data_IF_461447155461
#
_entry.id   IF_461447155461
#
_cell.length_a   1.000
_cell.length_b   1.000
_cell.length_c   1.000
_cell.angle_alpha   90.00
_cell.angle_beta   90.00
_cell.angle_gamma   90.00
#
_symmetry.space_group_name_H-M   'P 1'
#
loop_
_entity.id
_entity.type
_entity.pdbx_description
1 polymer ?
#
# COMPACT_ATOMS: atom_id res chain seq x y z
N UNK A 1 -15.31 -14.35 -17.03
CA UNK A 1 -15.15 -12.73 -17.58
C UNK A 1 -14.35 -12.91 -18.37
N UNK A 2 -15.76 -12.51 -19.86
CA UNK A 2 -15.22 -11.74 -21.08
C UNK A 2 -15.28 -10.17 -21.50
N UNK A 3 -14.84 -9.80 -22.80
CA UNK A 3 -15.17 -8.11 -23.02
C UNK A 3 -16.39 -7.86 -22.36
N UNK A 4 -17.76 -8.65 -22.84
CA UNK A 4 -19.10 -8.21 -22.35
C UNK A 4 -19.08 -7.77 -21.53
N UNK A 5 -18.50 -8.69 -20.44
CA UNK A 5 -18.95 -8.45 -19.00
C UNK A 5 -18.62 -6.74 -18.14
N UNK A 6 -16.82 -6.74 -19.22
CA UNK A 6 -16.16 -5.83 -18.68
C UNK A 6 -17.57 -4.43 -18.69
N UNK A 7 -18.10 -4.54 -19.87
CA UNK A 7 -19.50 -3.48 -20.23
C UNK A 7 -19.94 -3.15 -19.47
N UNK A 8 -20.58 -4.18 -18.85
CA UNK A 8 -22.16 -4.20 -17.76
C UNK A 8 -21.36 -4.26 -16.36
N UNK A 9 -20.47 -4.70 -16.13
CA UNK A 9 -19.57 -4.34 -14.80
C UNK A 9 -19.53 -2.27 -14.52
N UNK A 10 -18.68 -2.16 -15.75
CA UNK A 10 -18.48 -0.47 -16.02
C UNK A 10 -19.67 0.29 -15.47
N UNK A 11 -21.06 0.23 -16.54
CA UNK A 11 -22.20 0.81 -16.13
C UNK A 11 -22.35 0.49 -14.69
N UNK A 12 -22.52 -0.83 -14.26
CA UNK A 12 -23.27 -1.11 -12.78
C UNK A 12 -21.98 0.24 -11.91
N UNK A 13 -20.34 0.05 -12.05
CA UNK A 13 -19.48 0.84 -11.60
C UNK A 13 -20.19 2.48 -11.61
N UNK A 14 -20.02 2.60 -12.42
CA UNK A 14 -20.67 4.33 -13.03
C UNK A 14 -22.01 4.78 -12.32
N UNK A 15 -22.86 4.15 -12.55
CA UNK A 15 -24.31 4.35 -11.40
C UNK A 15 -23.69 4.47 -10.34
N UNK A 16 -23.32 3.44 -9.67
CA UNK A 16 -22.51 3.55 -7.71
C UNK A 16 -22.29 4.88 -7.57
N UNK A 17 -21.13 5.22 -8.69
CA UNK A 17 -20.29 6.16 -8.85
C UNK A 17 -20.89 7.36 -8.52
N UNK A 18 -22.03 7.44 -9.63
CA UNK A 18 -22.74 9.06 -9.75
C UNK A 18 -23.74 9.19 -8.39
N UNK A 19 -23.56 7.76 -7.86
CA UNK A 19 -24.83 7.92 -6.07
C UNK A 19 -23.83 8.62 -5.02
N UNK A 20 -22.22 8.44 -4.74
CA UNK A 20 -21.54 9.43 -4.13
C UNK A 20 -21.59 10.32 -4.06
N UNK A 21 -21.53 10.94 -2.80
CA UNK A 21 -20.97 12.34 -2.30
C UNK A 21 -19.79 12.36 -2.02
N UNK A 22 -18.72 12.49 -3.16
CA UNK A 22 -17.23 12.58 -3.09
C UNK A 22 -17.05 14.09 -2.58
N UNK A 23 -17.34 14.98 -1.96
CA UNK A 23 -17.40 16.12 -0.98
C UNK A 23 -17.55 15.78 0.30
N UNK A 24 -18.33 15.03 0.88
CA UNK A 24 -18.60 14.86 1.90
C UNK A 24 -17.61 13.83 2.34
N UNK A 25 -16.39 13.35 1.01
CA UNK A 25 -15.72 12.15 1.41
C UNK A 25 -14.21 13.26 1.87
N UNK A 26 -14.19 14.06 0.92
CA UNK A 26 -12.58 15.30 0.95
C UNK A 26 -13.31 16.33 0.11
N UNK A 27 -13.34 17.96 0.52
CA UNK A 27 -13.31 18.81 0.34
C UNK A 27 -12.47 19.54 -1.00
N UNK A 28 -13.43 19.43 -1.96
CA UNK A 28 -12.88 19.53 -3.41
C UNK A 28 -12.26 18.21 -4.45
N UNK A 29 -12.82 17.06 -3.37
CA UNK A 29 -12.94 15.90 -4.36
C UNK A 29 -14.08 15.64 -5.46
N UNK A 30 -13.82 14.94 -6.55
CA UNK A 30 -15.08 14.87 -7.15
C UNK A 30 -14.92 13.26 -8.06
N UNK A 31 -15.89 13.11 -8.82
CA UNK A 31 -15.68 11.72 -10.02
C UNK A 31 -14.65 12.04 -10.48
N UNK A 32 -13.51 10.74 -11.49
CA UNK A 32 -12.81 11.44 -12.30
C UNK A 32 -12.77 9.86 -13.11
N UNK A 33 -12.60 10.39 -14.51
CA UNK A 33 -12.64 9.26 -15.23
C UNK A 33 -11.96 7.93 -14.81
N UNK A 34 -12.34 6.51 -15.58
CA UNK A 34 -12.00 5.31 -15.01
C UNK A 34 -11.98 4.45 -16.07
N UNK A 35 -10.57 3.75 -16.05
CA UNK A 35 -11.11 2.37 -16.83
C UNK A 35 -11.00 1.04 -16.51
N UNK A 36 -11.73 -0.18 -16.51
CA UNK A 36 -11.68 -1.60 -16.04
C UNK A 36 -10.76 -2.24 -17.76
N UNK A 37 -10.09 -3.22 -17.15
CA UNK A 37 -9.30 -3.70 -18.31
C UNK A 37 -9.22 -5.17 -17.74
N UNK A 38 -9.45 -6.38 -18.81
CA UNK A 38 -8.76 -7.81 -18.77
C UNK A 38 -8.06 -7.80 -19.54
N UNK A 39 -6.92 -9.04 -19.92
CA UNK A 39 -5.78 -9.21 -20.71
C UNK A 39 -5.85 -7.91 -21.70
N UNK A 40 -6.48 -8.22 -23.35
CA UNK A 40 -6.03 -7.04 -24.31
C UNK A 40 -7.15 -5.97 -24.31
N UNK A 41 -8.15 -6.13 -23.78
CA UNK A 41 -9.26 -5.24 -23.38
C UNK A 41 -8.88 -4.45 -22.85
N UNK A 42 -10.11 -3.07 -22.78
CA UNK A 42 -10.35 -2.02 -21.42
C UNK A 42 -11.54 -1.78 -21.91
N UNK A 43 -12.39 -1.27 -21.00
CA UNK A 43 -13.60 -0.44 -20.99
C UNK A 43 -13.45 0.73 -20.56
N UNK A 44 -13.20 2.08 -21.32
CA UNK A 44 -13.05 3.61 -20.71
C UNK A 44 -14.24 4.62 -21.34
N UNK A 45 -15.27 4.98 -20.54
CA UNK A 45 -16.25 6.10 -21.12
C UNK A 45 -17.52 5.16 -21.57
N UNK A 46 -17.45 3.73 -21.12
CA UNK A 46 -18.76 2.95 -21.84
C UNK A 46 -18.17 2.54 -23.22
N UNK A 47 -17.24 2.21 -23.29
CA UNK A 47 -16.61 1.88 -24.71
C UNK A 47 -15.39 0.83 -24.81
N UNK A 48 -15.73 -0.32 -25.38
CA UNK A 48 -14.79 -1.48 -25.54
C UNK A 48 -13.73 -0.84 -26.50
N UNK A 49 -12.67 -1.41 -25.66
CA UNK A 49 -11.09 -0.37 -26.75
C UNK A 49 -9.83 -1.46 -26.19
N UNK A 50 -9.12 -1.89 -27.27
CA UNK A 50 -7.90 -2.28 -27.16
C UNK A 50 -7.17 -2.11 -25.85
N UNK A 51 -6.66 -2.38 -24.82
CA UNK A 51 -5.96 -1.86 -23.44
C UNK A 51 -4.37 -1.43 -24.17
N UNK A 52 -4.17 -0.63 -23.45
CA UNK A 52 -2.43 -0.07 -23.28
C UNK A 52 -1.62 -1.09 -23.19
N UNK A 53 -0.78 -1.42 -23.91
CA UNK A 53 0.56 -2.80 -22.52
C UNK A 53 1.12 -2.10 -21.66
N UNK A 54 0.92 -0.63 -21.42
CA UNK A 54 1.44 0.29 -19.65
C UNK A 54 0.47 0.16 -18.88
N UNK A 55 -0.51 -0.29 -19.30
CA UNK A 55 -2.11 -0.54 -17.96
C UNK A 55 -1.34 -1.92 -17.12
N UNK A 56 -0.55 -1.32 -16.22
CA UNK A 56 -0.57 -2.46 -15.43
C UNK A 56 -0.58 -2.29 -13.89
N UNK A 57 -1.55 -3.41 -13.30
CA UNK A 57 -2.03 -3.08 -11.81
C UNK A 57 -3.31 -2.19 -11.30
N UNK A 58 -3.79 -2.00 -10.29
CA UNK A 58 -4.32 -1.11 -10.12
C UNK A 58 -4.09 0.20 -9.88
N UNK A 59 -4.61 1.43 -10.38
CA UNK A 59 -3.49 2.27 -9.69
C UNK A 59 -4.44 3.61 -10.44
N UNK A 60 -3.61 4.54 -9.95
CA UNK A 60 -4.12 5.43 -11.38
C UNK A 60 -3.00 6.28 -12.20
N UNK A 61 -3.46 6.82 -13.34
CA UNK A 61 -2.39 6.80 -14.22
C UNK A 61 -2.41 8.08 -14.92
N UNK A 62 -1.65 8.91 -15.98
CA UNK A 62 -2.27 9.59 -17.02
C UNK A 62 -2.48 9.12 -18.66
N UNK A 63 -3.82 9.07 -18.84
CA UNK A 63 -4.49 8.51 -20.51
C UNK A 63 -4.73 9.66 -20.77
N UNK A 64 -4.16 10.09 -22.23
CA UNK A 64 -4.86 11.04 -22.76
C UNK A 64 -4.93 12.27 -22.17
N UNK A 65 -4.11 12.29 -21.33
CA UNK A 65 -3.62 14.07 -20.65
C UNK A 65 -4.98 14.17 -19.47
N UNK A 66 -5.18 12.86 -18.67
CA UNK A 66 -6.24 13.31 -17.60
C UNK A 66 -5.54 12.36 -17.02
N UNK A 67 -5.47 12.77 -15.30
CA UNK A 67 -5.11 11.38 -14.54
C UNK A 67 -7.17 10.63 -14.66
N UNK A 68 -6.55 9.14 -14.62
CA UNK A 68 -7.58 8.39 -14.49
C UNK A 68 -7.48 7.73 -13.30
N UNK A 69 -8.27 6.63 -13.04
CA UNK A 69 -8.60 5.16 -12.43
C UNK A 69 -8.31 4.08 -13.13
N UNK A 70 -7.73 3.20 -13.14
CA UNK A 70 -7.11 1.84 -14.23
C UNK A 70 -7.24 0.29 -12.42
N UNK A 71 -8.14 -0.15 -13.37
CA UNK A 71 -8.54 -1.54 -12.48
C UNK A 71 -8.36 -2.98 -12.88
N UNK A 72 -7.67 -3.55 -12.78
CA UNK A 72 -7.43 -5.09 -13.52
C UNK A 72 -8.56 -5.98 -13.22
N UNK A 73 -9.68 -6.59 -13.96
CA UNK A 73 -10.16 -7.19 -13.66
C UNK A 73 -9.91 -9.34 -13.71
N UNK A 74 -8.75 -9.35 -13.85
CA UNK A 74 -8.41 -10.87 -13.76
C UNK A 74 -8.41 -11.49 -12.79
N UNK A 75 -8.61 -10.88 -11.44
CA UNK A 75 -8.50 -11.29 -10.07
C UNK A 75 -9.63 -11.01 -9.70
N UNK A 76 -10.59 -10.16 -9.87
CA UNK A 76 -11.75 -8.92 -9.13
C UNK A 76 -12.71 -10.53 -9.76
N UNK A 77 -13.53 -11.01 -8.50
CA UNK A 77 -14.74 -11.80 -8.08
C UNK A 77 -15.86 -11.12 -8.02
N UNK A 78 -17.00 -11.08 -9.39
CA UNK A 78 -18.48 -11.04 -8.80
C UNK A 78 -19.05 -11.67 -8.35
N UNK A 79 -20.09 -11.81 -7.34
CA UNK A 79 -20.83 -12.52 -6.76
C UNK A 79 -22.09 -12.06 -6.66
N UNK A 80 -22.12 -10.84 -6.59
CA UNK A 80 -23.52 -10.08 -6.14
C UNK A 80 -23.22 -8.58 -5.86
N UNK A 81 -24.59 -7.75 -5.31
CA UNK A 81 -24.57 -6.82 -5.47
C UNK A 81 -23.31 -5.81 -4.32
N UNK A 82 -23.06 -7.15 -3.35
CA UNK A 82 -22.04 -6.15 -2.30
C UNK A 82 -20.50 -6.32 -3.45
N UNK A 83 -20.66 -7.42 -3.91
CA UNK A 83 -18.80 -7.12 -5.05
C UNK A 83 -18.73 -6.37 -5.42
N UNK A 84 -20.34 -5.63 -5.79
CA UNK A 84 -19.61 -4.39 -7.07
C UNK A 84 -19.88 -2.84 -6.02
N UNK A 85 -20.12 -3.21 -4.89
CA UNK A 85 -20.09 -1.65 -3.63
C UNK A 85 -18.76 -1.93 -3.30
N UNK A 86 -18.31 -3.30 -2.97
CA UNK A 86 -16.51 -3.41 -2.26
C UNK A 86 -16.01 -2.93 -3.80
N UNK A 87 -15.93 -3.07 -4.82
CA UNK A 87 -15.71 -2.64 -6.14
C UNK A 87 -15.02 -1.21 -6.33
N UNK A 88 -16.46 -0.80 -6.09
CA UNK A 88 -16.60 0.58 -6.29
C UNK A 88 -15.87 1.15 -5.03
N UNK A 89 -15.79 1.30 -3.89
CA UNK A 89 -14.62 1.53 -2.81
C UNK A 89 -13.30 1.07 -2.90
N UNK A 90 -13.03 0.09 -3.89
CA UNK A 90 -11.46 0.12 -3.94
C UNK A 90 -11.54 1.23 -5.63
N UNK A 91 -12.45 1.07 -6.33
CA UNK A 91 -11.85 2.22 -7.69
C UNK A 91 -12.24 3.90 -7.06
N UNK A 92 -12.95 4.11 -5.68
CA UNK A 92 -12.60 5.40 -4.96
C UNK A 92 -11.26 5.75 -4.19
N UNK A 93 -10.69 4.75 -4.37
CA UNK A 93 -9.50 4.64 -4.17
C UNK A 93 -8.53 4.95 -4.92
N UNK A 94 -8.17 4.77 -6.10
CA UNK A 94 -7.81 4.77 -7.52
C UNK A 94 -8.23 5.93 -7.70
N UNK A 95 -9.16 6.34 -7.55
CA UNK A 95 -9.84 8.00 -7.79
C UNK A 95 -9.23 8.66 -7.01
N UNK A 96 -9.07 8.66 -6.24
CA UNK A 96 -8.61 9.73 -4.97
C UNK A 96 -6.99 9.37 -5.24
N UNK A 97 -6.37 8.54 -5.36
CA UNK A 97 -4.91 9.05 -5.90
C UNK A 97 -4.83 9.74 -7.46
N UNK A 98 -5.58 9.41 -8.62
CA UNK A 98 -5.82 10.80 -9.04
C UNK A 98 -6.26 11.86 -8.61
N UNK A 99 -6.57 12.82 -7.81
CA UNK A 99 -6.68 13.33 -7.11
C UNK A 99 -5.81 14.18 -6.55
N UNK A 100 -5.20 13.03 -5.74
CA UNK A 100 -4.11 13.81 -5.06
C UNK A 100 -2.67 14.38 -5.80
N UNK A 101 -2.80 13.48 -7.07
CA UNK A 101 -2.01 13.84 -8.20
C UNK A 101 -2.14 15.10 -8.46
N UNK A 102 -3.39 15.33 -9.18
CA UNK A 102 -4.44 16.99 -9.14
C UNK A 102 -3.85 17.78 -8.65
N UNK A 103 -3.44 17.54 -7.27
CA UNK A 103 -3.81 18.44 -6.30
C UNK A 103 -1.82 18.59 -5.71
N UNK A 104 -1.05 18.05 -6.39
CA UNK A 104 0.52 18.37 -5.86
C UNK A 104 0.96 17.21 -4.75
N UNK A 105 -0.07 16.06 -4.75
CA UNK A 105 0.95 15.36 -3.43
C UNK A 105 1.97 14.51 -3.76
N UNK A 106 3.06 14.79 -2.51
CA UNK A 106 4.13 14.38 -3.62
C UNK A 106 4.86 13.03 -1.83
N UNK A 107 3.84 13.04 -1.00
CA UNK A 107 4.39 12.43 -0.01
C UNK A 107 4.04 10.37 -0.35
N UNK A 108 4.00 10.17 -1.39
CA UNK A 108 4.46 8.89 -1.97
C UNK A 108 5.77 7.96 -1.53
N UNK A 109 5.48 7.25 -0.63
CA UNK A 109 6.91 6.70 -0.30
C UNK A 109 7.78 6.20 -0.91
N UNK A 110 8.74 6.13 -0.93
CA UNK A 110 10.18 5.19 -1.49
C UNK A 110 10.02 3.78 -1.30
N UNK A 111 8.96 2.88 -2.20
CA UNK A 111 9.00 1.46 -1.38
C UNK A 111 10.37 0.79 -1.15
N UNK A 112 11.13 0.70 -2.15
CA UNK A 112 12.02 -0.02 -2.22
C UNK A 112 13.16 0.27 -1.26
N UNK A 113 13.18 1.75 -0.34
CA UNK A 113 13.76 2.26 1.12
C UNK A 113 12.78 1.33 2.09
N UNK A 114 11.59 1.31 2.03
CA UNK A 114 11.01 0.27 3.06
C UNK A 114 11.48 -1.45 2.98
N UNK A 115 11.91 -1.66 2.07
CA UNK A 115 12.84 -2.77 2.21
C UNK A 115 13.75 -2.94 2.88
N UNK A 116 14.51 -1.70 2.94
CA UNK A 116 16.03 -1.77 3.91
C UNK A 116 15.33 -1.33 5.15
N UNK A 117 14.01 -1.05 5.88
CA UNK A 117 13.97 -1.56 7.17
C UNK A 117 14.88 -1.91 8.08
N UNK A 118 15.27 -1.38 9.19
CA UNK A 118 16.45 -1.53 10.51
C UNK A 118 15.90 -2.90 10.77
N UNK A 119 16.39 -4.27 11.18
CA UNK A 119 16.16 -4.90 11.50
C UNK A 119 16.44 -5.11 13.11
N UNK A 120 15.70 -4.57 13.87
CA UNK A 120 15.83 -4.10 15.31
C UNK A 120 14.68 -4.65 15.94
N UNK A 121 14.84 -5.20 17.47
CA UNK A 121 13.76 -6.18 17.92
C UNK A 121 13.00 -4.94 19.09
N UNK A 122 13.65 -4.27 19.56
CA UNK A 122 13.13 -2.60 20.02
C UNK A 122 12.14 -2.00 19.64
N UNK A 123 12.60 -1.67 17.96
CA UNK A 123 11.92 -1.33 16.86
C UNK A 123 10.70 -1.97 16.57
N UNK A 124 10.28 -3.24 16.55
CA UNK A 124 9.78 -4.44 16.32
C UNK A 124 8.30 -4.19 17.28
N UNK A 125 9.24 -4.39 18.46
CA UNK A 125 8.12 -4.58 19.46
C UNK A 125 7.59 -3.25 20.17
N UNK A 126 7.80 -2.17 19.41
CA UNK A 126 7.31 -0.56 19.30
C UNK A 126 6.23 -0.91 18.33
N UNK A 127 6.61 -1.19 17.23
CA UNK A 127 5.43 -1.62 15.79
C UNK A 127 4.47 -2.43 16.04
N UNK A 128 4.59 -3.11 17.14
CA UNK A 128 3.69 -4.32 17.91
C UNK A 128 2.52 -3.25 18.53
N UNK A 129 2.93 -2.07 19.99
CA UNK A 129 2.17 -1.74 20.34
C UNK A 129 1.39 -0.82 19.65
N UNK A 130 2.40 -0.11 18.53
CA UNK A 130 1.38 0.69 17.90
C UNK A 130 0.36 0.07 16.91
N UNK A 131 1.02 -1.18 16.76
CA UNK A 131 -0.52 -1.85 15.76
C UNK A 131 -1.74 -1.87 16.90
N UNK A 132 -1.50 -2.27 17.99
CA UNK A 132 -2.36 -2.71 18.78
C UNK A 132 -3.49 -1.83 19.45
N UNK A 133 -2.31 -0.50 19.25
CA UNK A 133 -3.51 0.92 20.25
C UNK A 133 -4.31 1.56 18.63
N UNK A 134 -3.97 1.04 17.67
CA UNK A 134 -4.66 1.68 16.18
C UNK A 134 -5.39 0.59 16.18
N UNK A 135 -5.25 -0.65 16.26
CA UNK A 135 -6.36 -2.37 15.98
C UNK A 135 -7.27 -1.35 17.09
N UNK A 136 -7.30 -1.33 18.14
CA UNK A 136 -7.89 -1.38 19.40
C UNK A 136 -9.31 -0.40 19.04
N UNK A 137 -10.28 -0.97 20.00
CA UNK A 137 -11.38 0.03 20.12
C UNK A 137 -11.30 0.55 21.52
N UNK A 138 -12.09 1.55 21.55
CA UNK A 138 -12.77 2.43 22.99
C UNK A 138 -13.18 3.62 22.94
N UNK A 139 -13.63 3.52 24.19
CA UNK A 139 -14.40 5.75 24.12
C UNK A 139 -13.24 6.31 24.13
N UNK A 140 -11.70 6.08 24.50
CA UNK A 140 -10.60 7.17 24.37
C UNK A 140 -9.61 7.41 23.16
N UNK A 141 -10.49 7.65 21.95
CA UNK A 141 -9.34 7.75 20.96
C UNK A 141 -8.37 8.96 21.08
N UNK A 142 -8.48 9.89 21.68
CA UNK A 142 -7.53 11.02 21.87
C UNK A 142 -6.19 10.63 23.15
N UNK A 143 -6.53 9.53 23.82
CA UNK A 143 -5.53 9.10 24.55
C UNK A 143 -4.97 7.90 24.13
N UNK A 144 -5.38 7.25 23.39
CA UNK A 144 -4.94 6.20 22.05
C UNK A 144 -3.71 7.29 21.50
N UNK A 145 -4.10 7.75 20.73
CA UNK A 145 -3.66 8.82 19.89
C UNK A 145 -2.23 9.81 20.59
N UNK A 146 -2.77 9.96 21.64
CA UNK A 146 -1.46 10.57 22.73
C UNK A 146 -0.17 9.36 23.38
N UNK A 147 -0.85 8.23 23.34
CA UNK A 147 -0.38 7.06 23.33
C UNK A 147 0.78 6.74 22.60
N UNK A 148 -0.10 6.54 21.19
CA UNK A 148 0.59 6.22 19.94
C UNK A 148 1.64 7.40 19.61
N UNK A 149 1.76 8.93 19.96
CA UNK A 149 2.70 9.48 19.51
C UNK A 149 3.96 9.08 20.94
N UNK A 150 3.68 8.95 21.98
CA UNK A 150 5.42 8.37 22.59
C UNK A 150 5.69 7.28 22.27
N UNK A 151 5.11 6.61 21.19
CA UNK A 151 5.77 4.91 20.49
C UNK A 151 6.06 5.38 19.32
N UNK A 152 5.54 6.50 18.49
CA UNK A 152 5.86 7.06 17.28
C UNK A 152 7.52 7.70 17.83
N UNK A 153 7.51 8.18 18.57
CA UNK A 153 8.66 9.19 18.93
C UNK A 153 9.68 7.84 19.43
N UNK A 154 9.58 7.34 19.90
CA UNK A 154 10.46 5.85 20.37
C UNK A 154 10.57 5.20 19.04
N UNK A 155 10.00 4.75 17.91
CA UNK A 155 10.22 4.24 16.65
C UNK A 155 10.98 4.94 15.66
N UNK A 156 10.76 6.16 16.11
CA UNK A 156 11.89 7.50 15.42
C UNK A 156 13.38 7.49 16.17
N UNK A 157 13.48 7.54 16.66
CA UNK A 157 14.77 7.27 17.09
C UNK A 157 15.62 5.75 17.03
N UNK A 158 14.72 5.16 16.41
CA UNK A 158 15.35 3.58 16.30
C UNK A 158 15.22 3.41 15.10
N UNK A 159 14.90 3.92 14.33
CA UNK A 159 14.17 3.76 12.81
C UNK A 159 15.93 4.17 11.86
N UNK A 160 16.37 4.90 12.41
CA UNK A 160 17.60 5.86 11.28
C UNK A 160 17.28 6.63 10.50
N UNK A 161 15.66 6.79 10.64
CA UNK A 161 14.64 8.08 9.71
C UNK A 161 14.16 7.02 9.16
N UNK A 162 13.96 5.92 8.83
CA UNK A 162 13.12 4.82 7.72
C UNK A 162 11.68 5.35 7.98
N UNK A 163 11.17 5.41 9.34
CA UNK A 163 9.69 6.16 9.66
C UNK A 163 9.11 6.90 8.74
N UNK A 164 9.87 7.63 8.02
CA UNK A 164 9.96 8.58 7.33
C UNK A 164 9.02 8.01 5.98
N UNK A 165 9.32 7.35 5.03
CA UNK A 165 8.65 6.24 4.44
C UNK A 165 7.68 5.54 4.76
N UNK A 166 7.81 5.17 6.04
CA UNK A 166 6.37 4.90 6.68
C UNK A 166 5.01 5.70 6.68
N UNK A 167 5.27 7.04 7.31
CA UNK A 167 4.30 7.47 7.62
C UNK A 167 4.01 8.24 5.68
N UNK A 168 4.71 8.31 4.92
CA UNK A 168 4.40 8.48 4.19
C UNK A 168 3.75 7.67 3.18
N UNK A 169 3.80 6.47 3.44
CA UNK A 169 2.81 5.14 2.82
C UNK A 169 1.13 5.38 3.92
N UNK A 170 1.52 5.38 5.07
CA UNK A 170 0.34 5.55 5.59
C UNK A 170 -0.67 6.71 5.09
N UNK A 171 -0.16 8.06 4.79
CA UNK A 171 -0.64 9.53 4.15
C UNK A 171 -0.90 9.13 3.14
N UNK A 172 -0.23 9.11 1.92
CA UNK A 172 -0.50 8.57 0.57
C UNK A 172 -1.75 7.64 0.44
N UNK A 173 -1.55 6.18 1.17
CA UNK A 173 -2.29 5.01 0.73
C UNK A 173 -3.35 4.56 1.65
N UNK A 174 -3.25 5.23 2.99
CA UNK A 174 -3.95 5.04 4.06
C UNK A 174 -4.89 6.16 3.58
N UNK A 175 -4.93 7.78 3.23
CA UNK A 175 -6.18 8.14 3.07
C UNK A 175 -6.79 7.58 1.75
N UNK A 176 -6.15 7.52 0.55
CA UNK A 176 -7.31 6.62 -0.96
C UNK A 176 -7.47 6.04 -0.02
N UNK A 177 -7.41 4.92 1.02
CA UNK A 177 -7.79 3.75 1.71
C UNK A 177 -9.23 4.21 2.60
N UNK A 178 -9.03 5.55 3.31
CA UNK A 178 -9.78 6.07 3.59
C UNK A 178 -11.20 6.66 2.80
N UNK A 179 -10.55 7.35 1.99
CA UNK A 179 -12.04 7.34 1.06
C UNK A 179 -12.90 6.73 0.56
N UNK A 180 -11.74 5.38 0.32
CA UNK A 180 -12.55 4.05 -0.23
C UNK A 180 -13.25 3.62 0.28
N UNK A 181 -13.47 3.45 2.06
CA UNK A 181 -14.15 3.18 2.78
C UNK A 181 -15.01 4.30 3.18
N UNK A 182 -15.14 5.50 2.74
CA UNK A 182 -16.13 6.38 3.23
C UNK A 182 -17.07 6.13 2.13
N UNK A 183 -16.78 6.11 0.87
CA UNK A 183 -17.22 5.55 0.03
C UNK A 183 -18.15 4.67 -0.11
N UNK A 184 -17.98 3.11 0.12
CA UNK A 184 -18.29 2.23 0.48
C UNK A 184 -18.90 2.41 1.78
N UNK A 185 -19.11 3.04 2.90
CA UNK A 185 -19.95 3.54 4.14
C UNK A 185 -21.41 4.62 3.24
N UNK A 186 -21.08 4.99 2.35
CA UNK A 186 -22.20 5.46 1.60
C UNK A 186 -23.18 4.26 1.12
N UNK A 187 -22.57 3.64 0.19
CA UNK A 187 -23.14 2.80 -0.52
C UNK A 187 -23.88 1.78 0.80
N UNK A 188 -22.62 1.21 1.42
CA UNK A 188 -22.77 -0.04 2.06
C UNK A 188 -22.87 0.03 3.77
N UNK A 189 -22.98 0.54 4.31
CA UNK A 189 -22.41 0.82 5.87
C UNK A 189 -21.94 -0.30 6.34
N UNK A 190 -22.72 -1.12 6.54
CA UNK A 190 -22.22 -2.72 6.72
C UNK A 190 -21.24 -3.30 6.30
N UNK A 191 -20.83 -3.68 4.85
CA UNK A 191 -19.73 -4.09 4.39
C UNK A 191 -18.22 -2.68 4.85
N UNK A 192 -18.73 -1.43 4.58
CA UNK A 192 -17.57 -0.58 4.97
C UNK A 192 -17.42 -1.40 6.70
N UNK A 193 -18.20 -1.48 8.01
CA UNK A 193 -17.58 -1.68 8.75
C UNK A 193 -16.57 -3.03 8.97
N UNK A 194 -17.32 -4.22 7.98
CA UNK A 194 -16.50 -5.23 8.18
C UNK A 194 -15.25 -5.50 7.19
N UNK A 195 -14.90 -4.26 6.42
CA UNK A 195 -13.77 -3.35 5.91
C UNK A 195 -12.89 -3.18 7.23
N UNK A 196 -13.22 -2.34 8.20
CA UNK A 196 -12.26 -2.02 8.82
C UNK A 196 -12.41 -2.83 10.04
N UNK A 197 -13.39 -4.09 10.65
CA UNK A 197 -12.78 -4.70 11.19
C UNK A 197 -11.87 -5.66 10.45
N UNK A 198 -11.64 -5.90 9.68
CA UNK A 198 -10.61 -7.15 8.61
C UNK A 198 -9.29 -6.14 9.02
N UNK A 199 -9.17 -4.43 8.83
CA UNK A 199 -7.97 -3.94 9.02
C UNK A 199 -6.85 -4.23 10.11
N UNK A 200 -8.14 -3.85 11.40
CA UNK A 200 -8.08 -3.67 12.62
C UNK A 200 -7.32 -5.56 12.76
N UNK A 201 -8.22 -6.68 12.55
CA UNK A 201 -7.74 -7.36 12.18
C UNK A 201 -6.08 -8.13 11.95
N UNK A 202 -6.44 -7.14 10.93
CA UNK A 202 -4.93 -7.62 10.23
C UNK A 202 -3.85 -6.75 10.93
N UNK A 203 -4.00 -5.78 11.23
CA UNK A 203 -3.03 -5.07 11.92
C UNK A 203 -2.48 -5.38 13.26
N UNK A 204 -3.61 -6.09 14.00
CA UNK A 204 -2.97 -7.11 15.40
C UNK A 204 -2.13 -8.14 14.82
N UNK A 205 -1.97 -8.92 13.35
CA UNK A 205 -1.42 -9.92 12.97
C UNK A 205 -0.08 -9.89 12.98
N UNK A 206 0.80 -10.73 13.84
CA UNK A 206 2.51 -10.74 13.83
C UNK A 206 2.79 -10.85 12.17
N UNK A 207 1.96 -11.55 11.23
CA UNK A 207 2.52 -11.39 10.05
C UNK A 207 3.29 -10.62 8.70
N UNK A 208 1.87 -9.43 9.76
CA UNK A 208 2.07 -8.16 8.63
C UNK A 208 2.94 -7.07 9.55
N UNK A 209 4.17 -7.48 10.28
CA UNK A 209 4.93 -6.36 11.23
C UNK A 209 5.72 -6.28 10.21
N UNK A 210 6.35 -7.32 9.40
CA UNK A 210 7.51 -7.17 8.33
C UNK A 210 6.80 -6.82 7.02
N UNK A 211 5.97 -6.70 6.79
CA UNK A 211 5.02 -6.04 5.37
C UNK A 211 4.77 -4.66 5.62
N UNK A 212 6.04 -3.52 5.86
CA UNK A 212 5.58 -2.32 6.19
C UNK A 212 4.77 -1.50 4.98
N UNK A 213 4.89 -1.88 3.63
CA UNK A 213 4.09 -1.35 2.63
C UNK A 213 2.28 -1.55 3.11
N UNK A 214 2.52 -2.58 3.18
CA UNK A 214 1.04 -3.36 3.26
C UNK A 214 0.16 -2.93 4.43
N UNK A 215 1.41 -3.01 5.87
CA UNK A 215 0.64 -2.37 6.78
C UNK A 215 0.22 -1.03 7.00
N UNK A 216 0.89 -0.18 6.35
CA UNK A 216 0.62 1.02 5.92
C UNK A 216 -0.63 1.36 5.78
N UNK A 217 -1.12 0.83 4.53
CA UNK A 217 -3.04 0.85 4.49
C UNK A 217 -3.90 0.48 5.50
N UNK A 218 -3.42 -0.25 6.48
CA UNK A 218 -4.79 -0.47 7.50
C UNK A 218 -3.89 0.59 8.35
N UNK A 219 -2.92 0.84 8.45
CA UNK A 219 -2.48 1.97 10.43
C UNK A 219 -2.95 2.77 9.58
N UNK A 220 -2.79 3.62 8.62
CA UNK A 220 -2.96 5.06 8.04
C UNK A 220 -4.65 4.97 7.75
N UNK A 221 -5.26 4.02 7.51
CA UNK A 221 -6.82 3.98 7.39
C UNK A 221 -7.56 4.17 9.01
N UNK A 222 -6.73 3.90 9.68
CA UNK A 222 -7.26 3.17 11.33
C UNK A 222 -6.66 4.58 11.87
N UNK A 223 -5.42 5.49 11.48
CA UNK A 223 -5.01 6.59 12.36
C UNK A 223 -5.95 7.84 11.62
N UNK A 224 -6.35 7.64 10.59
CA UNK A 224 -7.24 8.91 10.26
C UNK A 224 -8.89 8.59 10.87
N UNK A 225 -9.10 7.43 10.72
CA UNK A 225 -10.51 7.49 11.52
C UNK A 225 -10.28 7.50 13.25
N UNK A 226 -9.22 7.18 13.67
CA UNK A 226 -8.82 7.61 15.27
C UNK A 226 -8.73 8.76 15.51
N UNK A 227 -8.42 9.87 14.27
CA UNK A 227 -7.98 11.31 14.66
C UNK A 227 -9.61 12.13 14.20
N UNK A 228 -10.44 11.43 13.29
CA UNK A 228 -11.78 11.74 13.44
C UNK A 228 -12.45 11.62 14.37
N UNK A 229 -12.32 10.21 15.09
CA UNK A 229 -12.91 9.93 16.34
C UNK A 229 -12.62 10.82 17.58
N UNK A 230 -11.60 11.05 17.29
CA UNK A 230 -10.81 12.19 18.58
C UNK A 230 -11.09 13.41 18.26
N UNK A 231 -12.28 14.31 16.94
CA UNK A 231 -12.70 15.32 17.04
C UNK A 231 -11.64 15.93 16.51
N UNK A 232 -10.46 15.78 15.82
CA UNK A 232 -9.11 15.86 15.31
C UNK A 232 -9.78 16.27 13.33
N UNK A 233 -9.00 17.97 12.90
CA UNK A 233 -9.39 17.83 11.25
C UNK A 233 -8.15 16.68 10.39
N UNK A 234 -8.76 15.90 10.18
CA UNK A 234 -7.50 15.09 9.05
C UNK A 234 -7.75 15.77 7.73
N UNK A 235 -8.61 16.60 7.17
CA UNK A 235 -8.36 17.83 5.85
C UNK A 235 -7.49 18.46 5.65
N UNK A 236 -6.57 18.23 5.14
CA UNK A 236 -5.38 19.39 4.61
C UNK A 236 -4.95 19.48 3.17
N UNK A 237 -4.30 20.67 3.08
CA UNK A 237 -3.67 20.59 1.77
C UNK A 237 -2.94 19.46 1.37
N UNK A 238 -3.38 18.95 0.17
CA UNK A 238 -2.80 17.66 -0.43
C UNK A 238 -1.59 17.96 -0.72
N UNK A 239 -0.95 19.30 -0.85
CA UNK A 239 0.42 19.32 -1.40
C UNK A 239 1.12 19.86 -0.39
N UNK A 240 0.69 19.56 0.56
CA UNK A 240 1.36 19.79 1.96
C UNK A 240 3.06 18.19 1.80
N UNK A 241 3.95 18.75 2.35
CA UNK A 241 5.42 17.83 2.65
C UNK A 241 5.27 17.32 3.82
N UNK A 242 4.85 17.61 5.00
CA UNK A 242 4.33 16.70 6.05
C UNK A 242 3.35 15.46 5.62
N UNK A 243 3.39 14.07 6.23
CA UNK A 243 2.69 13.22 6.17
C UNK A 243 1.82 13.89 7.06
N UNK A 244 0.48 13.07 7.54
CA UNK A 244 -0.71 13.09 8.08
C UNK A 244 -0.43 13.01 9.75
N UNK A 245 0.45 12.30 10.14
CA UNK A 245 1.12 11.77 11.48
C UNK A 245 1.51 13.69 11.50
N UNK A 246 2.44 13.82 11.08
CA UNK A 246 3.06 15.09 11.58
C UNK A 246 1.76 16.62 11.56
N UNK A 247 1.27 16.52 10.90
CA UNK A 247 0.07 17.41 10.43
C UNK A 247 -0.67 17.41 11.94
N UNK A 248 -0.94 16.50 12.58
CA UNK A 248 -1.90 16.28 13.41
C UNK A 248 -1.45 16.97 14.50
N UNK A 249 -0.15 17.22 14.96
CA UNK A 249 0.48 17.72 15.59
C UNK A 249 0.01 17.01 17.23
N UNK A 250 0.26 16.04 17.23
CA UNK A 250 -0.22 15.42 18.89
C UNK A 250 0.74 15.20 19.93
N UNK A 251 0.26 15.65 20.51
CA UNK A 251 0.92 15.62 22.28
C UNK A 251 1.41 14.15 22.90
N UNK A 252 2.46 13.74 23.01
CA UNK A 252 2.74 12.34 23.80
C UNK A 252 2.21 12.35 25.18
N UNK A 253 1.62 11.38 25.63
CA UNK A 253 1.77 10.75 26.84
C UNK A 253 2.47 9.60 27.04
N UNK A 254 3.22 10.02 27.93
CA UNK A 254 4.54 8.77 28.86
C UNK A 254 3.81 7.72 28.76
N UNK A 255 4.25 6.39 28.10
CA UNK A 255 4.12 5.19 28.13
C UNK A 255 4.79 4.18 29.07
N UNK A 256 4.71 2.99 29.74
CA UNK A 256 5.39 2.26 30.13
C UNK A 256 6.53 1.63 29.08
N UNK A 257 7.93 1.95 29.90
CA UNK A 257 8.56 1.06 29.02
C UNK A 257 8.44 -0.11 28.16
N UNK A 258 9.14 -0.96 27.34
CA UNK A 258 9.02 -2.49 26.80
C UNK A 258 9.45 -3.25 27.88
N UNK A 259 8.73 -3.96 28.29
CA UNK A 259 8.91 -5.27 29.59
C UNK A 259 10.10 -6.36 28.42
N UNK A 260 10.71 -6.85 29.27
CA UNK A 260 11.61 -7.83 29.14
C UNK A 260 11.01 -9.16 27.81
N UNK A 261 9.49 -9.39 28.06
CA UNK A 261 8.57 -10.21 27.56
C UNK A 261 8.41 -9.64 26.22
N UNK A 262 8.33 -8.69 26.28
CA UNK A 262 7.84 -8.27 24.71
C UNK A 262 9.00 -7.89 23.94
N UNK A 263 10.16 -7.47 24.56
CA UNK A 263 11.64 -7.84 23.69
C UNK A 263 12.06 -9.34 23.24
N UNK A 264 11.90 -10.18 23.95
CA UNK A 264 11.84 -11.63 24.21
C UNK A 264 11.04 -12.00 22.46
N UNK A 265 9.62 -12.24 22.97
CA UNK A 265 8.51 -12.31 21.83
C UNK A 265 9.20 -11.46 20.45
N UNK A 266 9.28 -9.93 20.73
CA UNK A 266 9.98 -9.28 19.14
C UNK A 266 11.26 -10.44 18.56
N UNK A 267 12.47 -10.51 19.70
CA UNK A 267 13.73 -11.29 19.04
C UNK A 267 13.04 -12.62 18.36
N UNK A 268 11.74 -13.38 19.18
CA UNK A 268 11.77 -14.89 18.48
C UNK A 268 11.24 -14.74 17.09
N UNK A 269 10.03 -13.69 16.96
CA UNK A 269 9.18 -12.88 15.20
C UNK A 269 10.14 -12.40 14.50
N UNK A 270 11.42 -11.55 14.76
CA UNK A 270 12.55 -11.54 14.04
C UNK A 270 13.42 -12.71 13.63
N UNK A 271 13.74 -13.65 14.33
CA UNK A 271 14.68 -14.71 13.95
C UNK A 271 13.44 -15.44 13.06
N UNK A 272 12.07 -16.36 13.07
CA UNK A 272 11.56 -16.68 12.14
C UNK A 272 11.55 -16.22 10.94
N UNK A 273 10.89 -14.99 10.81
CA UNK A 273 11.21 -14.18 9.59
C UNK A 273 12.54 -14.13 9.06
N UNK A 274 14.09 -13.97 9.58
CA UNK A 274 15.11 -14.66 8.80
C UNK A 274 15.10 -15.32 8.54
N UNK A 275 14.61 -16.95 9.53
CA UNK A 275 14.47 -17.65 8.70
C UNK A 275 14.13 -18.09 7.48
N UNK A 276 12.44 -17.64 7.45
CA UNK A 276 11.61 -17.43 6.29
C UNK A 276 12.23 -17.13 5.08
N UNK A 277 12.82 -15.70 5.23
CA UNK A 277 13.40 -15.05 4.15
C UNK A 277 14.62 -16.05 3.53
N UNK A 278 15.64 -16.33 4.35
CA UNK A 278 16.93 -16.95 3.98
C UNK A 278 16.13 -18.40 3.18
N UNK A 279 14.95 -19.52 3.56
CA UNK A 279 14.63 -19.99 3.31
C UNK A 279 13.89 -20.17 1.63
N UNK A 280 13.06 -18.61 1.44
CA UNK A 280 12.85 -18.25 -0.13
C UNK A 280 13.91 -17.57 -1.02
N UNK A 281 14.85 -17.31 -0.06
CA UNK A 281 16.04 -16.91 -0.87
C UNK A 281 16.19 -18.17 -1.12
N UNK A 282 17.22 -19.17 -1.04
CA UNK A 282 17.45 -20.54 -1.46
C UNK A 282 16.54 -20.96 -2.48
N UNK A 283 15.23 -21.10 -2.47
CA UNK A 283 14.51 -21.34 -3.04
C UNK A 283 14.64 -20.77 -4.19
N UNK A 284 14.97 -19.52 -4.44
CA UNK A 284 14.93 -18.61 -5.73
C UNK A 284 16.28 -19.06 -6.09
N UNK A 285 17.26 -19.18 -5.38
CA UNK A 285 18.76 -19.63 -6.28
C UNK A 285 18.64 -20.89 -6.57
N UNK A 286 18.20 -21.75 -5.89
CA UNK A 286 17.62 -23.09 -6.91
C UNK A 286 17.03 -22.97 -8.07
N UNK A 287 15.76 -21.96 -8.54
CA UNK A 287 15.42 -22.17 -9.69
C UNK A 287 16.21 -21.31 -10.83
N UNK A 288 16.55 -20.27 -10.16
CA UNK A 288 17.56 -19.46 -10.49
C UNK A 288 19.21 -19.35 -10.38
N UNK A 289 19.87 -20.29 -10.97
CA UNK A 289 20.95 -20.82 -10.54
C UNK A 289 22.29 -19.68 -11.44
N UNK A 290 21.61 -19.06 -12.59
CA UNK A 290 22.69 -18.60 -13.47
C UNK A 290 22.69 -17.11 -13.05
N UNK A 291 23.88 -16.37 -12.81
CA UNK A 291 24.13 -15.07 -12.51
C UNK A 291 24.28 -14.44 -13.62
N UNK A 292 23.84 -13.80 -14.16
CA UNK A 292 24.14 -12.50 -15.33
C UNK A 292 24.79 -11.24 -15.27
N UNK A 293 25.56 -11.01 -14.80
CA UNK A 293 26.10 -9.29 -14.90
C UNK A 293 25.45 -8.45 -15.33
N UNK A 294 24.94 -7.54 -14.61
CA UNK A 294 23.96 -5.81 -15.86
C UNK A 294 24.58 -4.60 -14.58
N UNK A 295 24.48 -3.61 -15.15
CA UNK A 295 24.54 -2.63 -14.74
C UNK A 295 22.93 -1.87 -15.01
N UNK A 296 22.00 -1.38 -14.17
CA UNK A 296 20.74 -1.20 -14.51
C UNK A 296 20.30 -0.97 -13.01
N UNK A 297 18.91 -0.07 -13.27
CA UNK A 297 18.13 0.52 -12.45
C UNK A 297 16.94 -0.31 -12.52
N UNK A 298 16.33 -0.27 -10.98
CA UNK A 298 14.72 -0.36 -11.57
C UNK A 298 14.06 0.93 -11.41
N UNK A 299 13.33 1.17 -12.66
CA UNK A 299 12.64 1.83 -12.84
C UNK A 299 10.65 1.43 -12.62
N UNK A 300 10.55 0.34 -12.85
CA UNK A 300 9.00 -0.04 -11.93
C UNK A 300 8.85 -1.40 -11.76
N UNK A 301 8.26 -1.35 -10.57
CA UNK A 301 8.14 -2.84 -9.76
C UNK A 301 6.34 -3.04 -9.23
N UNK A 302 6.12 -4.33 -9.03
CA UNK A 302 5.04 -4.17 -7.79
C UNK A 302 5.50 -4.10 -6.57
N UNK A 303 5.22 -2.97 -5.68
CA UNK A 303 5.07 -2.98 -4.38
C UNK A 303 4.89 -3.58 -3.36
N UNK A 304 3.64 -4.55 -4.05
CA UNK A 304 3.06 -5.46 -2.72
C UNK A 304 3.86 -6.96 -2.79
N UNK A 305 4.68 -7.50 -3.96
CA UNK A 305 5.26 -8.63 -3.91
C UNK A 305 6.87 -8.91 -4.88
N UNK A 306 7.13 -7.47 -3.31
CA UNK A 306 8.90 -7.64 -3.34
C UNK A 306 9.21 -8.23 -1.66
N UNK A 307 10.68 -9.12 -1.89
CA UNK A 307 10.98 -9.15 -0.78
C UNK A 307 12.81 -9.06 -1.07
N UNK A 308 13.64 -8.25 0.01
CA UNK A 308 14.82 -7.71 -0.06
C UNK A 308 15.46 -8.96 0.94
N UNK A 309 16.79 -9.68 1.21
CA UNK A 309 17.43 -10.52 1.65
C UNK A 309 18.61 -10.21 1.45
N UNK A 310 19.26 -9.58 2.48
CA UNK A 310 20.69 -9.08 2.43
C UNK A 310 20.90 -8.24 1.14
N UNK A 311 22.07 -8.52 -0.11
CA UNK A 311 21.80 -8.28 -1.63
C UNK A 311 20.97 -8.34 -2.57
N UNK A 312 20.06 -9.57 -2.34
CA UNK A 312 19.30 -10.22 -3.03
C UNK A 312 17.80 -9.12 -3.10
N UNK A 313 16.96 -8.63 -3.74
CA UNK A 313 15.65 -8.47 -4.17
C UNK A 313 15.18 -9.51 -5.18
N UNK A 314 14.01 -10.46 -4.34
CA UNK A 314 12.79 -11.28 -5.06
C UNK A 314 12.01 -10.68 -5.02
N UNK A 315 11.38 -10.64 -6.66
CA UNK A 315 10.03 -10.30 -6.77
C UNK A 315 9.42 -10.95 -7.43
N UNK A 316 7.78 -11.58 -7.15
CA UNK A 316 6.98 -12.24 -7.44
C UNK A 316 6.16 -12.08 -8.84
N UNK A 317 5.99 -10.73 -9.10
CA UNK A 317 4.86 -11.01 -9.69
C UNK A 317 5.43 -9.26 -11.53
N UNK A 318 5.78 -8.62 -10.82
CA UNK A 318 6.70 -8.06 -12.32
C UNK A 318 8.38 -7.17 -11.69
N UNK A 319 8.94 -7.00 -11.95
CA UNK A 319 10.39 -5.57 -11.87
C UNK A 319 10.28 -5.02 -13.12
N UNK A 320 10.38 -3.82 -13.24
CA UNK A 320 11.44 -3.11 -14.51
C UNK A 320 12.20 -2.77 -14.48
N UNK A 321 13.44 -2.60 -15.23
CA UNK A 321 14.91 -2.11 -15.46
C UNK A 321 15.26 -1.68 -16.45
N UNK A 322 15.90 -0.57 -15.95
CA UNK A 322 16.31 0.41 -17.81
C UNK A 322 17.32 -0.42 -18.45
N UNK A 323 17.42 -1.81 -18.18
CA UNK A 323 18.07 -2.45 -19.52
C UNK A 323 18.08 -2.67 -20.78
N UNK A 324 16.69 -2.12 -21.20
CA UNK A 324 16.31 -1.86 -22.12
C UNK A 324 15.59 -0.57 -22.68
N UNK A 325 15.76 -0.40 -23.56
CA UNK A 325 15.22 0.93 -24.65
C UNK A 325 13.96 1.20 -25.33
N UNK A 326 12.53 0.48 -25.12
CA UNK A 326 11.88 1.26 -24.04
C UNK A 326 12.36 0.30 -22.62
N UNK A 327 12.01 0.44 -21.51
CA UNK A 327 11.95 -0.64 -20.24
C UNK A 327 11.05 -1.54 -20.73
N UNK A 328 11.71 -2.94 -20.44
CA UNK A 328 10.60 -4.15 -20.31
C UNK A 328 10.24 -4.49 -19.31
N UNK A 329 9.16 -5.01 -18.50
CA UNK A 329 8.94 -5.59 -17.55
C UNK A 329 9.35 -6.87 -17.69
N UNK A 330 10.25 -7.57 -16.35
CA UNK A 330 10.44 -9.30 -16.34
C UNK A 330 9.06 -9.42 -15.40
N UNK A 331 8.70 -10.37 -15.99
CA UNK A 331 7.04 -10.55 -15.89
C UNK A 331 7.22 -12.23 -14.58
N UNK A 332 6.52 -12.45 -13.53
CA UNK A 332 6.21 -12.90 -12.64
C UNK A 332 7.97 -13.14 -11.88
N UNK A 333 8.06 -14.33 -11.12
CA UNK A 333 9.30 -14.84 -9.96
C UNK A 333 10.79 -14.54 -11.15
N UNK A 334 11.76 -13.00 -10.42
CA UNK A 334 12.55 -12.68 -10.22
C UNK A 334 13.52 -12.57 -8.91
N UNK A 335 14.55 -12.85 -9.52
CA UNK A 335 15.76 -12.85 -8.88
C UNK A 335 17.02 -11.71 -9.19
N UNK A 336 17.20 -10.87 -8.31
CA UNK A 336 18.29 -9.73 -8.75
C UNK A 336 19.11 -9.24 -7.80
N UNK A 337 20.16 -9.16 -8.06
CA UNK A 337 21.76 -9.27 -6.82
C UNK A 337 21.47 -7.37 -7.14
N UNK A 338 21.53 -6.66 -5.49
CA UNK A 338 21.37 -5.34 -5.54
C UNK A 338 23.01 -5.15 -5.18
N UNK A 339 22.89 -3.76 -5.74
CA UNK A 339 24.30 -3.30 -4.81
C UNK A 339 23.56 -3.10 -3.44
N UNK A 340 24.76 -3.39 -2.53
CA UNK A 340 24.63 -3.23 -1.09
C UNK A 340 24.11 -1.78 -0.80
N UNK A 341 22.81 -1.70 0.28
CA UNK A 341 22.45 -0.50 1.07
C UNK A 341 22.01 0.57 -0.41
N UNK A 342 22.00 0.12 -1.66
CA UNK A 342 21.11 0.91 -2.85
C UNK A 342 19.97 -0.10 -2.85
N UNK A 343 18.66 1.01 -2.75
CA UNK A 343 17.67 0.49 -2.73
C UNK A 343 17.35 0.16 -4.31
N UNK A 344 17.77 0.65 -5.38
CA UNK A 344 17.56 0.40 -6.80
C UNK A 344 18.53 -0.15 -7.81
N UNK A 345 20.20 0.10 -7.58
CA UNK A 345 20.91 -0.44 -8.26
C UNK A 345 20.96 -1.67 -8.49
N UNK A 346 20.86 -2.85 -9.63
CA UNK A 346 21.31 -4.02 -9.72
C UNK A 346 22.65 -4.20 -10.29
N UNK A 347 23.39 -5.42 -9.91
CA UNK A 347 24.78 -5.59 -10.21
C UNK A 347 24.46 -6.88 -11.25
N UNK A 348 22.96 -7.56 -10.89
CA UNK A 348 23.18 -8.49 -11.50
C UNK A 348 21.74 -9.39 -11.90
N UNK A 349 21.43 -9.87 -12.83
CA UNK A 349 20.28 -10.56 -12.86
C UNK A 349 20.12 -12.16 -12.93
N UNK A 350 19.47 -13.06 -12.18
CA UNK A 350 19.33 -14.58 -11.91
C UNK A 350 18.35 -14.94 -12.95
N UNK A 351 18.73 -15.69 -13.48
CA UNK A 351 18.25 -16.66 -14.82
C UNK A 351 17.74 -18.06 -14.87
N UNK A 352 16.37 -18.72 -15.09
CA UNK A 352 16.41 -20.18 -14.67
C UNK A 352 17.32 -20.93 -15.78
N UNK A 353 17.02 -22.45 -15.63
CA UNK A 353 18.48 -23.50 -16.33
C UNK A 353 17.52 -23.26 -17.79
N UNK A 354 18.69 -23.43 -18.75
CA UNK A 354 18.79 -23.14 -20.22
C UNK A 354 18.11 -24.61 -20.84
#
# INVERSE_FOLDING_TARGET
MEAGDLLAIYKELESRLASIDFEAIWPGFGPADFALYLKDDMCFQGRLESRPAYFMGNTALDYQGRQIAIWNMAYTKIEGPDSLDGLTGNLVHEIFHAFQRNRGETRFPQDLQLLLYPQNKELLAWTRRDSALLAGQGDDPAGRLASLAFIRAEKDRLSEGATCDEYRAETAEGLAEYAGIKALGQLNPSLARLQIDKYRRFLGEDSYLFDIRRRAYFSGVLLALTAEEAGMDIIHDLADQAPLWEILDIKASPLDPLSQSELEEAGALMTGEEDRRAKLLADFQARFPRERPVKARIVGYDPMNMTRVQDFLISTHFLMTDESDPPAPLMGDSLVKMKPHDPRQILAIYEGPA
#
